data_IF_507707145178
#
_entry.id   IF_507707145178
#
_cell.length_a   1.000
_cell.length_b   1.000
_cell.length_c   1.000
_cell.angle_alpha   90.00
_cell.angle_beta   90.00
_cell.angle_gamma   90.00
#
_symmetry.space_group_name_H-M   'P 1'
#
loop_
_entity.id
_entity.type
_entity.pdbx_description
1 polymer ?
#
# COMPACT_ATOMS: atom_id res chain seq x y z
N UNK A 1 -3.38 29.52 49.39
CA UNK A 1 -2.84 29.45 48.17
C UNK A 1 -1.94 28.36 47.48
N UNK A 2 -1.40 27.86 48.34
CA UNK A 2 -0.75 26.68 47.62
C UNK A 2 -0.99 25.56 46.15
N UNK A 3 -2.23 25.33 46.22
CA UNK A 3 -2.95 24.65 45.59
C UNK A 3 -3.53 25.17 43.83
N UNK A 4 -2.32 26.65 44.11
CA UNK A 4 -3.30 27.34 42.76
C UNK A 4 -2.37 27.31 41.43
N UNK A 5 -1.10 26.26 41.96
CA UNK A 5 -0.53 26.61 41.08
C UNK A 5 -0.05 24.86 40.18
N UNK A 6 -0.46 23.75 41.22
CA UNK A 6 -1.32 22.58 40.09
C UNK A 6 -1.65 22.29 39.17
N UNK A 7 -2.53 23.87 38.66
CA UNK A 7 -3.37 23.37 37.28
C UNK A 7 -2.51 24.05 36.12
N UNK A 8 -1.93 23.94 36.02
CA UNK A 8 -1.19 24.81 34.75
C UNK A 8 -0.41 23.78 33.47
N UNK A 9 -1.01 22.36 33.30
CA UNK A 9 -0.49 21.61 32.60
C UNK A 9 -1.19 20.58 32.04
N UNK A 10 -2.13 21.26 31.39
CA UNK A 10 -3.57 20.98 30.43
C UNK A 10 -2.82 20.93 29.39
N UNK A 11 -1.82 19.67 28.48
CA UNK A 11 -1.71 19.45 27.14
C UNK A 11 -3.20 19.09 26.40
N UNK A 12 -3.80 19.89 25.66
CA UNK A 12 -5.07 19.63 24.56
C UNK A 12 -4.10 18.67 23.41
N UNK A 13 -4.26 16.85 24.00
CA UNK A 13 -4.18 16.07 23.00
C UNK A 13 -4.80 15.97 21.27
N UNK A 14 -4.61 16.70 20.25
CA UNK A 14 -5.47 16.56 19.70
C UNK A 14 -5.36 14.89 18.42
N UNK A 15 -6.05 14.10 18.44
CA UNK A 15 -6.13 13.20 17.21
C UNK A 15 -5.54 13.68 15.85
N UNK A 16 -4.60 13.15 15.31
CA UNK A 16 -4.41 13.39 13.74
C UNK A 16 -4.86 12.45 13.45
N UNK A 17 -5.93 13.00 12.09
CA UNK A 17 -6.31 12.18 11.40
C UNK A 17 -5.58 11.55 10.43
N UNK A 18 -5.89 10.35 10.11
CA UNK A 18 -5.05 9.21 8.76
C UNK A 18 -5.80 10.57 7.67
N UNK A 19 -4.27 11.55 7.06
CA UNK A 19 -4.79 11.79 5.54
C UNK A 19 -4.50 11.20 4.61
N UNK A 20 -5.35 10.71 3.76
CA UNK A 20 -4.88 9.81 2.79
C UNK A 20 -3.48 10.03 1.74
N UNK A 21 -2.84 9.21 1.33
CA UNK A 21 -1.85 9.31 0.79
C UNK A 21 -2.30 10.19 -1.17
N UNK A 22 -1.42 10.86 -1.81
CA UNK A 22 -1.44 11.66 -2.44
C UNK A 22 -2.35 10.05 -3.82
N UNK A 23 -3.39 11.11 -4.68
CA UNK A 23 -3.81 10.71 -5.62
C UNK A 23 -2.63 9.41 -6.50
N UNK A 24 -2.39 7.90 -7.57
CA UNK A 24 -1.62 7.74 -8.02
C UNK A 24 -1.75 8.95 -9.58
N UNK A 25 -0.62 9.20 -9.49
CA UNK A 25 -0.49 9.79 -10.56
C UNK A 25 0.13 8.96 -11.87
N UNK A 26 0.75 7.68 -11.77
CA UNK A 26 1.09 6.73 -13.09
C UNK A 26 0.70 5.17 -12.80
N UNK A 27 0.41 4.36 -13.93
CA UNK A 27 0.29 3.09 -13.01
C UNK A 27 1.40 2.55 -12.83
N UNK A 28 1.73 1.37 -12.10
CA UNK A 28 2.45 0.67 -11.42
C UNK A 28 2.60 -0.67 -11.95
N UNK A 29 3.79 -1.03 -12.84
CA UNK A 29 3.75 -2.59 -12.61
C UNK A 29 5.40 -3.05 -11.99
N UNK A 30 4.52 -4.10 -11.08
CA UNK A 30 5.44 -5.03 -10.35
C UNK A 30 5.55 -6.12 -11.47
N UNK A 31 7.14 -6.62 -11.38
CA UNK A 31 7.55 -7.82 -12.63
C UNK A 31 8.19 -8.92 -11.73
N UNK A 32 7.74 -9.89 -12.28
CA UNK A 32 8.37 -11.48 -11.59
C UNK A 32 7.99 -11.85 -10.51
N UNK A 33 7.12 -11.38 -9.87
CA UNK A 33 7.12 -11.73 -8.21
C UNK A 33 6.71 -13.04 -7.92
N UNK A 34 6.18 -12.87 -6.40
CA UNK A 34 5.43 -14.52 -5.76
C UNK A 34 4.03 -13.52 -5.92
N UNK A 35 3.13 -13.69 -6.40
CA UNK A 35 1.43 -13.34 -5.63
C UNK A 35 1.18 -13.95 -4.97
N UNK A 36 0.48 -13.70 -3.83
CA UNK A 36 -0.82 -14.38 -2.87
C UNK A 36 -1.61 -14.08 -3.28
N UNK A 37 -2.92 -14.46 -4.04
CA UNK A 37 -3.83 -14.04 -4.56
C UNK A 37 -5.06 -14.30 -3.02
N UNK A 38 -4.87 -15.04 -2.05
CA UNK A 38 -5.25 -15.01 -0.92
C UNK A 38 -6.86 -16.39 -1.13
N UNK A 39 -7.59 -15.80 -2.05
CA UNK A 39 -8.81 -17.21 -3.10
C UNK A 39 -8.53 -17.61 -3.96
N UNK A 40 -7.52 -17.43 -4.62
CA UNK A 40 -6.87 -18.42 -5.48
C UNK A 40 -5.36 -19.20 -5.47
N UNK A 41 -4.98 -19.22 -6.60
CA UNK A 41 -3.21 -20.04 -6.81
C UNK A 41 -2.52 -19.04 -6.33
N UNK A 42 -1.33 -19.32 -5.16
CA UNK A 42 0.15 -18.72 -5.63
C UNK A 42 0.73 -18.72 -6.97
N UNK A 43 0.92 -17.28 -7.36
CA UNK A 43 1.47 -16.78 -8.67
C UNK A 43 2.98 -16.42 -8.53
N UNK A 44 4.08 -17.45 -9.04
CA UNK A 44 5.10 -17.32 -9.34
C UNK A 44 5.62 -17.03 -10.69
N UNK A 45 6.80 -16.39 -10.59
CA UNK A 45 7.34 -15.09 -11.75
C UNK A 45 6.07 -14.34 -12.23
N UNK A 46 5.05 -14.18 -11.99
CA UNK A 46 3.96 -13.25 -12.42
C UNK A 46 4.19 -11.71 -12.41
N UNK A 47 3.40 -10.99 -13.05
CA UNK A 47 3.42 -9.63 -13.15
C UNK A 47 1.72 -8.91 -12.47
N UNK A 48 2.03 -7.95 -12.12
CA UNK A 48 0.68 -7.50 -11.42
C UNK A 48 1.06 -5.56 -11.61
N UNK A 49 0.23 -5.02 -13.12
CA UNK A 49 -0.26 -3.99 -13.03
C UNK A 49 -1.46 -3.33 -12.44
N UNK A 50 -1.05 -2.47 -11.93
CA UNK A 50 -2.26 -1.35 -11.10
C UNK A 50 -2.30 -0.12 -11.21
N UNK A 51 -3.17 0.90 -11.50
CA UNK A 51 -3.42 2.32 -11.54
C UNK A 51 -4.90 2.52 -11.12
N UNK A 52 -4.61 3.74 -10.13
CA UNK A 52 -5.70 4.80 -9.44
C UNK A 52 -6.23 3.44 -8.69
N UNK A 53 -5.66 2.91 -7.79
CA UNK A 53 -5.84 2.19 -6.87
C UNK A 53 -6.95 0.84 -6.64
N UNK A 54 -6.87 0.29 -8.01
CA UNK A 54 -6.84 -0.92 -8.87
C UNK A 54 -6.30 -2.03 -10.04
N UNK A 55 -6.18 -3.18 -9.14
CA UNK A 55 -5.19 -4.44 -10.05
C UNK A 55 -5.90 -3.77 -11.66
N UNK A 56 -5.35 -4.33 -12.61
CA UNK A 56 -5.64 -3.98 -13.86
C UNK A 56 -5.39 -5.12 -14.62
N UNK A 57 -4.19 -5.73 -14.40
CA UNK A 57 -4.26 -7.26 -14.52
C UNK A 57 -2.41 -7.76 -14.38
N UNK A 58 -3.40 -9.31 -13.74
CA UNK A 58 -2.23 -9.84 -13.45
C UNK A 58 -1.55 -11.17 -14.52
N UNK A 59 -0.65 -11.25 -15.01
CA UNK A 59 0.03 -12.09 -15.92
C UNK A 59 1.53 -12.43 -16.22
N UNK A 60 1.92 -13.47 -16.95
CA UNK A 60 3.36 -14.01 -16.37
C UNK A 60 4.60 -12.95 -17.47
N UNK A 61 3.55 -11.41 -18.10
CA UNK A 61 4.29 -11.00 -18.95
C UNK A 61 3.45 -9.65 -19.39
N UNK A 62 3.63 -8.52 -18.66
CA UNK A 62 3.07 -7.88 -18.84
C UNK A 62 3.80 -6.52 -19.93
N UNK A 63 3.31 -5.65 -21.06
CA UNK A 63 3.85 -4.99 -21.70
C UNK A 63 3.45 -3.27 -20.77
N UNK A 64 4.41 -3.06 -20.48
CA UNK A 64 4.10 -1.77 -19.66
C UNK A 64 3.89 -0.43 -20.92
N UNK A 65 3.13 0.34 -20.74
CA UNK A 65 3.30 1.28 -21.28
C UNK A 65 4.13 2.59 -20.48
N UNK A 66 4.32 3.56 -21.89
CA UNK A 66 6.00 4.61 -21.56
C UNK A 66 5.46 5.21 -19.99
N UNK A 67 4.49 5.45 -19.83
CA UNK A 67 4.71 6.46 -18.62
C UNK A 67 4.13 5.48 -16.96
N UNK A 68 4.60 3.74 -17.28
CA UNK A 68 4.19 3.18 -16.12
C UNK A 68 5.81 3.00 -15.39
N UNK A 69 5.49 2.93 -14.28
CA UNK A 69 6.42 2.62 -12.88
C UNK A 69 6.83 1.60 -13.39
N UNK A 70 7.99 0.93 -13.69
CA UNK A 70 8.46 0.02 -13.36
C UNK A 70 9.72 -0.86 -12.22
N UNK A 71 8.87 -2.24 -11.67
CA UNK A 71 9.70 -2.49 -10.77
C UNK A 71 9.92 -3.98 -10.16
N UNK A 72 11.02 -4.52 -10.92
CA UNK A 72 12.00 -6.05 -11.14
C UNK A 72 11.73 -6.05 -9.06
N UNK A 73 10.90 -7.20 -8.91
CA UNK A 73 10.51 -7.37 -7.72
C UNK A 73 11.32 -9.57 -7.36
N UNK A 74 12.09 -9.78 -8.45
CA UNK A 74 11.94 -11.31 -8.48
C UNK A 74 12.92 -11.45 -7.09
N UNK A 75 12.26 -12.94 -6.50
CA UNK A 75 12.10 -13.33 -5.38
C UNK A 75 11.69 -13.06 -4.20
N UNK A 76 10.90 -11.65 -4.46
CA UNK A 76 9.81 -11.00 -3.29
C UNK A 76 8.46 -11.62 -3.33
N UNK A 77 7.66 -11.29 -1.86
CA UNK A 77 6.41 -11.95 -2.49
C UNK A 77 5.30 -10.55 -2.25
N UNK A 78 4.50 -10.45 -2.95
CA UNK A 78 3.32 -9.51 -2.75
C UNK A 78 1.84 -10.53 -2.26
N UNK A 79 1.77 -9.63 -0.89
CA UNK A 79 0.08 -10.28 -0.10
C UNK A 79 -0.81 -8.99 -0.17
N UNK A 80 -1.73 -9.44 -0.04
CA UNK A 80 -3.08 -8.47 0.18
C UNK A 80 -2.39 -7.14 1.56
N UNK A 81 -2.94 -6.40 1.44
CA UNK A 81 -2.83 -5.62 2.61
C UNK A 81 -3.80 -6.22 4.25
N UNK A 82 -3.54 -6.23 4.69
CA UNK A 82 -4.15 -6.87 6.49
C UNK A 82 -5.26 -5.93 6.73
N UNK A 83 -5.84 -6.78 6.81
CA UNK A 83 -7.04 -5.93 7.23
C UNK A 83 -7.02 -6.43 8.82
N UNK A 84 -7.23 -5.49 9.75
CA UNK A 84 -7.52 -5.34 11.14
C UNK A 84 -8.80 -6.01 11.55
N UNK A 85 -9.41 -6.72 11.50
CA UNK A 85 -11.37 -6.94 11.22
C UNK A 85 -11.79 -7.21 13.25
N UNK A 86 -11.20 -5.92 14.08
CA UNK A 86 -11.65 -5.50 14.87
C UNK A 86 -11.30 -4.04 15.51
#
# INVERSE_FOLDING_TARGET
>A
MRHILSLLFISFIFANDQIPGTDQKRPILLKGGTLHTVSGDILEGYDLLFANGKIVTIDEQIQASPETDVYDIYGMHVVPGYIAGY
#
